data_IF_900041157846
#
_entry.id   IF_900041157846
#
_cell.length_a   1.000
_cell.length_b   1.000
_cell.length_c   1.000
_cell.angle_alpha   90.00
_cell.angle_beta   90.00
_cell.angle_gamma   90.00
#
_symmetry.space_group_name_H-M   'P 1'
#
loop_
_entity.id
_entity.type
_entity.pdbx_description
1 polymer ?
#
# COMPACT_ATOMS: atom_id res chain seq x y z
N UNK A 1 -14.67 32.59 0.41
CA UNK A 1 -13.52 31.42 0.22
C UNK A 1 -12.28 31.38 1.11
N UNK A 2 -12.47 32.23 1.96
CA UNK A 2 -10.92 32.03 3.31
C UNK A 2 -11.87 30.69 4.30
N UNK A 3 -12.67 30.98 4.32
CA UNK A 3 -13.37 30.43 5.29
C UNK A 3 -13.42 28.67 5.03
N UNK A 4 -13.89 28.62 3.93
CA UNK A 4 -13.48 26.99 3.42
C UNK A 4 -12.12 26.51 3.28
N UNK A 5 -11.39 27.44 3.08
CA UNK A 5 -9.37 27.41 3.63
C UNK A 5 -9.22 26.61 4.85
N UNK A 6 -9.92 27.10 5.96
CA UNK A 6 -9.25 27.20 7.22
C UNK A 6 -9.93 26.07 7.61
N UNK A 7 -10.83 25.30 6.85
CA UNK A 7 -11.84 24.41 7.22
C UNK A 7 -11.26 22.92 7.20
N UNK A 8 -10.49 22.96 6.05
CA UNK A 8 -9.92 21.51 5.57
C UNK A 8 -8.69 21.14 5.91
N UNK A 9 -7.99 22.55 6.04
CA UNK A 9 -6.41 22.39 7.51
C UNK A 9 -7.34 22.12 8.62
N UNK A 10 -7.99 22.38 9.40
CA UNK A 10 -8.22 22.02 10.56
C UNK A 10 -8.35 20.36 10.80
N UNK A 11 -9.58 19.71 9.37
CA UNK A 11 -9.29 18.61 9.08
C UNK A 11 -8.50 17.66 8.65
N UNK A 12 -7.30 18.04 8.51
CA UNK A 12 -5.99 17.26 7.81
C UNK A 12 -5.17 17.48 9.76
N UNK A 13 -5.14 18.36 10.16
CA UNK A 13 -4.30 18.64 11.89
C UNK A 13 -5.11 17.68 12.16
N UNK A 14 -6.30 17.00 12.31
CA UNK A 14 -6.87 16.14 12.85
C UNK A 14 -6.44 14.56 12.67
N UNK A 15 -5.90 14.62 11.73
CA UNK A 15 -5.32 13.12 11.35
C UNK A 15 -4.17 13.35 11.56
N UNK A 16 -3.17 14.13 11.68
CA UNK A 16 -2.06 14.00 12.56
C UNK A 16 -1.85 13.80 14.01
N UNK A 17 -3.18 13.68 14.59
CA UNK A 17 -3.51 13.32 16.21
C UNK A 17 -3.10 11.86 16.04
N UNK A 18 -3.74 11.14 15.49
CA UNK A 18 -3.54 9.23 15.51
C UNK A 18 -2.26 8.92 14.92
N UNK A 19 -1.31 9.96 13.97
CA UNK A 19 -0.53 9.21 13.30
C UNK A 19 0.61 9.86 14.00
N UNK A 20 0.89 10.90 15.00
CA UNK A 20 1.91 11.26 16.14
C UNK A 20 2.01 10.38 17.21
N UNK A 21 0.79 9.88 17.84
CA UNK A 21 0.21 8.29 19.29
C UNK A 21 1.10 7.24 18.32
N UNK A 22 0.59 6.80 17.13
CA UNK A 22 0.66 6.04 16.65
C UNK A 22 2.62 6.53 16.46
N UNK A 23 3.50 6.81 15.94
CA UNK A 23 4.58 7.06 15.64
C UNK A 23 5.50 7.17 17.20
N UNK A 24 4.92 7.71 18.68
CA UNK A 24 5.31 7.63 19.77
C UNK A 24 5.38 6.40 19.96
N UNK A 25 4.10 5.14 19.52
CA UNK A 25 3.50 3.94 19.70
C UNK A 25 5.04 2.97 19.83
N UNK A 26 5.16 3.54 17.94
CA UNK A 26 6.07 3.15 17.65
C UNK A 26 8.10 2.85 17.60
N UNK A 27 7.95 4.33 18.38
CA UNK A 27 9.35 4.50 18.95
C UNK A 27 9.41 3.60 20.52
N UNK A 28 8.27 3.42 20.93
CA UNK A 28 8.56 2.82 22.15
C UNK A 28 8.61 1.10 22.09
N UNK A 29 8.02 0.69 21.22
CA UNK A 29 7.86 -0.83 20.87
C UNK A 29 9.26 -1.22 20.17
N UNK A 30 9.23 -2.16 21.08
CA UNK A 30 10.71 -3.48 20.55
C UNK A 30 10.36 -4.40 19.77
N UNK A 31 10.30 -3.99 18.56
CA UNK A 31 10.06 -4.75 17.12
C UNK A 31 10.53 -6.08 17.35
N UNK A 32 10.15 -7.05 17.08
CA UNK A 32 10.68 -8.80 16.99
C UNK A 32 11.68 -8.62 15.78
N UNK A 33 12.58 -9.03 15.49
CA UNK A 33 13.32 -9.63 14.67
C UNK A 33 13.04 -10.40 13.49
N UNK A 34 13.05 -9.67 12.30
CA UNK A 34 11.97 -10.66 11.29
C UNK A 34 12.80 -12.00 11.73
N UNK A 35 11.62 -13.59 10.89
CA UNK A 35 12.29 -14.62 11.11
C UNK A 35 13.31 -14.51 10.07
N UNK A 36 13.65 -14.43 9.15
CA UNK A 36 14.64 -14.50 7.60
C UNK A 36 16.05 -13.53 8.48
N UNK A 37 15.91 -12.25 9.13
CA UNK A 37 17.16 -11.97 9.43
C UNK A 37 17.34 -12.57 11.02
N UNK A 38 16.91 -13.44 11.59
CA UNK A 38 16.89 -14.40 12.61
C UNK A 38 17.51 -16.12 12.57
N UNK A 39 17.31 -16.37 10.99
CA UNK A 39 17.70 -16.96 10.68
C UNK A 39 18.87 -17.16 9.27
N UNK A 40 19.41 -15.80 9.80
CA UNK A 40 20.59 -15.18 9.49
C UNK A 40 21.10 -14.83 7.75
N UNK A 41 19.50 -14.91 7.67
CA UNK A 41 19.84 -14.70 5.86
C UNK A 41 20.15 -13.03 5.67
N UNK A 42 20.75 -12.90 4.41
CA UNK A 42 21.33 -11.43 4.18
C UNK A 42 20.59 -10.93 3.53
N UNK A 43 20.44 -9.47 3.67
CA UNK A 43 19.89 -8.84 2.92
C UNK A 43 20.15 -8.73 1.21
N UNK A 44 21.10 -9.33 0.85
CA UNK A 44 21.23 -9.09 -0.67
C UNK A 44 20.61 -10.62 -1.10
N UNK A 45 20.37 -11.47 -0.09
CA UNK A 45 20.15 -12.82 -0.74
C UNK A 45 18.28 -12.78 -0.46
N UNK A 46 17.76 -11.53 0.45
CA UNK A 46 16.73 -10.97 0.34
C UNK A 46 16.09 -10.68 -0.84
N UNK A 47 17.16 -9.67 -1.45
CA UNK A 47 17.14 -8.35 -2.83
C UNK A 47 17.12 -9.67 -3.61
N UNK A 48 17.87 -10.32 -3.73
CA UNK A 48 17.93 -11.31 -5.11
C UNK A 48 16.54 -12.32 -4.95
N UNK A 49 15.54 -12.77 -3.69
CA UNK A 49 14.28 -13.15 -4.41
C UNK A 49 13.19 -12.28 -5.25
N UNK A 50 13.84 -10.50 -5.45
CA UNK A 50 12.89 -10.08 -5.92
C UNK A 50 13.79 -9.54 -7.77
N UNK A 51 14.83 -9.62 -7.69
CA UNK A 51 15.75 -9.60 -8.79
C UNK A 51 15.34 -8.23 -9.67
N UNK A 52 16.21 -8.21 -10.70
CA UNK A 52 16.08 -7.16 -11.44
C UNK A 52 14.69 -7.11 -12.20
N UNK A 53 13.60 -7.62 -12.53
CA UNK A 53 12.55 -7.82 -12.40
C UNK A 53 11.39 -7.01 -11.57
N UNK A 54 11.67 -7.11 -10.49
CA UNK A 54 11.38 -6.95 -9.48
C UNK A 54 11.21 -5.43 -9.05
N UNK A 55 12.43 -4.93 -9.13
CA UNK A 55 13.37 -3.90 -9.05
C UNK A 55 12.74 -2.88 -10.38
N UNK A 56 12.62 -3.31 -11.37
CA UNK A 56 11.86 -2.91 -13.01
C UNK A 56 10.66 -2.48 -12.57
N UNK A 57 10.02 -3.45 -12.27
CA UNK A 57 8.23 -2.73 -11.86
C UNK A 57 7.90 -1.84 -10.48
N UNK A 58 8.72 -1.51 -9.76
CA UNK A 58 8.64 -1.43 -8.62
C UNK A 58 8.93 0.37 -9.06
N UNK A 59 10.07 0.35 -9.77
CA UNK A 59 11.27 1.72 -10.13
C UNK A 59 10.13 2.38 -11.52
N UNK A 60 9.90 1.40 -11.87
CA UNK A 60 9.09 2.02 -12.96
C UNK A 60 7.40 2.66 -12.48
N UNK A 61 6.75 2.03 -11.61
CA UNK A 61 5.58 2.65 -10.90
C UNK A 61 5.84 3.66 -10.57
N UNK A 62 7.16 3.79 -9.02
CA UNK A 62 7.41 5.40 -8.53
C UNK A 62 7.73 5.95 -9.12
N UNK A 63 8.40 6.17 -10.52
CA UNK A 63 8.87 6.77 -11.24
C UNK A 63 8.08 7.34 -12.00
N UNK A 64 7.37 6.83 -12.82
CA UNK A 64 6.17 7.19 -13.47
C UNK A 64 5.16 7.84 -12.69
N UNK A 65 4.72 7.99 -11.55
CA UNK A 65 4.02 8.50 -10.20
C UNK A 65 4.43 10.05 -10.16
N UNK A 66 5.83 9.69 -9.51
CA UNK A 66 6.61 10.62 -9.42
C UNK A 66 6.72 11.99 -10.41
N UNK A 67 7.00 10.98 -11.54
CA UNK A 67 7.01 11.97 -13.28
C UNK A 67 5.96 12.58 -13.37
N UNK A 68 4.60 12.08 -13.20
CA UNK A 68 3.08 12.67 -13.01
C UNK A 68 2.98 13.80 -12.20
N UNK A 69 3.43 13.88 -10.93
CA UNK A 69 3.34 14.83 -10.11
C UNK A 69 4.14 15.78 -10.23
N UNK A 70 5.21 15.93 -10.64
CA UNK A 70 6.14 16.72 -11.16
C UNK A 70 5.88 17.43 -12.20
N UNK A 71 5.72 16.99 -13.04
CA UNK A 71 5.77 16.81 -14.77
C UNK A 71 7.07 16.49 -15.62
N UNK A 72 7.79 15.31 -14.85
CA UNK A 72 9.00 14.93 -15.28
C UNK A 72 8.84 14.75 -16.68
N UNK A 73 9.80 14.77 -17.63
CA UNK A 73 9.94 14.67 -19.01
C UNK A 73 9.97 12.93 -19.17
N UNK A 74 9.19 12.45 -19.82
CA UNK A 74 9.56 10.62 -20.12
C UNK A 74 10.75 10.19 -20.67
N UNK A 75 11.11 11.11 -21.23
CA UNK A 75 12.75 10.02 -21.97
C UNK A 75 13.75 10.18 -19.90
N UNK A 76 13.35 11.18 -19.23
CA UNK A 76 14.21 11.33 -18.52
C UNK A 76 13.82 10.34 -17.16
N UNK A 77 12.49 10.22 -17.24
CA UNK A 77 12.01 8.80 -16.02
C UNK A 77 12.36 7.83 -16.89
N UNK A 78 12.68 7.60 -18.33
CA UNK A 78 13.48 5.52 -18.92
C UNK A 78 14.91 6.16 -18.19
N UNK A 79 15.57 6.81 -18.58
CA UNK A 79 16.97 7.10 -17.70
C UNK A 79 17.18 6.92 -16.32
N UNK A 80 16.21 7.60 -15.70
CA UNK A 80 16.37 7.31 -14.28
C UNK A 80 16.02 5.72 -13.59
N UNK A 81 15.15 5.02 -14.88
CA UNK A 81 14.36 3.46 -14.34
C UNK A 81 15.63 2.96 -14.55
N UNK A 82 16.12 3.16 -16.29
CA UNK A 82 17.20 2.14 -16.76
C UNK A 82 18.74 2.48 -15.79
N UNK A 83 19.28 3.66 -15.29
CA UNK A 83 19.83 3.65 -14.23
C UNK A 83 20.09 2.95 -13.01
N UNK A 84 18.88 2.82 -11.97
CA UNK A 84 18.47 2.34 -10.86
C UNK A 84 18.43 0.98 -11.20
N UNK A 85 17.89 0.27 -12.31
CA UNK A 85 17.96 -1.19 -12.73
C UNK A 85 19.24 -1.72 -12.69
N UNK A 86 20.04 -0.95 -13.53
CA UNK A 86 21.75 -1.08 -13.88
C UNK A 86 22.29 -1.22 -12.50
N UNK A 87 22.49 -0.49 -11.74
CA UNK A 87 22.94 -0.23 -10.38
C UNK A 87 22.43 -1.17 -9.52
N UNK A 88 20.90 -1.65 -9.34
CA UNK A 88 20.65 -2.79 -9.20
C UNK A 88 20.94 -4.03 -9.47
N UNK A 89 20.80 -4.34 -10.71
CA UNK A 89 21.25 -5.67 -11.03
C UNK A 89 22.67 -5.86 -11.34
N UNK A 90 23.66 -5.11 -10.84
CA UNK A 90 25.07 -5.11 -10.97
C UNK A 90 25.18 -5.82 -9.29
N UNK A 91 24.77 -5.44 -8.44
CA UNK A 91 24.48 -5.54 -7.17
C UNK A 91 24.09 -7.01 -6.45
N UNK A 92 22.90 -7.57 -7.37
CA UNK A 92 21.87 -8.29 -7.03
C UNK A 92 22.43 -9.89 -7.89
N UNK A 93 22.37 -9.65 -9.46
CA UNK A 93 23.04 -10.74 -9.95
C UNK A 93 21.73 -11.65 -10.42
N UNK A 94 20.84 -11.31 -10.26
CA UNK A 94 19.71 -12.71 -10.64
C UNK A 94 18.46 -11.73 -11.02
N UNK A 95 17.57 -12.75 -11.95
CA UNK A 95 16.79 -12.17 -12.12
C UNK A 95 15.06 -11.97 -11.33
N UNK A 96 15.35 -12.74 -10.38
CA UNK A 96 13.79 -13.05 -9.60
C UNK A 96 13.81 -14.26 -9.38
N UNK A 97 12.87 -14.46 -8.08
CA UNK A 97 12.14 -15.59 -8.12
C UNK A 97 10.86 -15.88 -8.60
N UNK A 98 10.42 -16.17 -9.66
CA UNK A 98 9.70 -16.39 -10.64
C UNK A 98 8.16 -16.34 -9.88
N UNK A 99 7.99 -17.08 -8.77
CA UNK A 99 6.71 -16.82 -7.95
C UNK A 99 6.69 -15.25 -6.81
N UNK A 100 7.90 -15.21 -6.79
CA UNK A 100 7.93 -13.62 -6.36
C UNK A 100 7.10 -12.51 -7.35
N UNK A 101 7.56 -12.88 -8.40
CA UNK A 101 6.97 -11.62 -9.77
C UNK A 101 5.84 -12.16 -9.73
N UNK A 102 5.45 -13.08 -9.99
CA UNK A 102 4.28 -13.71 -10.23
C UNK A 102 3.25 -13.24 -8.92
N UNK A 103 3.41 -13.19 -7.61
CA UNK A 103 2.78 -12.36 -6.69
C UNK A 103 2.62 -10.98 -6.77
N UNK A 104 4.09 -10.25 -7.11
CA UNK A 104 3.58 -9.04 -7.25
C UNK A 104 3.51 -8.28 -8.37
N UNK A 105 2.84 -9.12 -9.51
CA UNK A 105 1.99 -9.02 -10.71
C UNK A 105 0.94 -9.23 -10.37
N UNK A 106 0.24 -10.05 -9.00
CA UNK A 106 -1.34 -10.58 -8.65
C UNK A 106 -1.20 -8.99 -7.97
N UNK A 107 -0.43 -8.84 -6.58
CA UNK A 107 -0.95 -7.44 -6.08
C UNK A 107 -1.13 -6.39 -7.12
N UNK A 108 -0.62 -5.92 -8.03
CA UNK A 108 -1.42 -4.77 -8.55
C UNK A 108 -2.59 -4.67 -9.15
N UNK A 109 -2.81 -5.44 -9.43
CA UNK A 109 -4.43 -5.26 -10.09
C UNK A 109 -5.35 -5.21 -8.33
N UNK A 110 -4.67 -6.46 -7.07
CA UNK A 110 -5.78 -6.39 -6.05
C UNK A 110 -5.53 -4.78 -5.63
N UNK A 111 -4.35 -4.36 -5.57
CA UNK A 111 -4.56 -3.09 -4.84
C UNK A 111 -4.98 -1.99 -5.87
N UNK A 112 -5.08 -2.26 -6.75
CA UNK A 112 -5.80 -1.42 -7.69
C UNK A 112 -7.36 -1.40 -7.43
N UNK A 113 -7.88 -2.31 -7.46
CA UNK A 113 -9.29 -2.42 -7.30
C UNK A 113 -9.69 -2.41 -5.69
N UNK A 114 -8.60 -2.85 -4.71
CA UNK A 114 -9.24 -2.04 -3.35
C UNK A 114 -8.99 -0.73 -3.26
N UNK A 115 -8.00 0.09 -3.68
CA UNK A 115 -8.27 1.44 -3.92
C UNK A 115 -8.75 1.86 -4.48
N UNK A 116 -9.08 1.66 -5.92
CA UNK A 116 -10.35 2.29 -6.93
C UNK A 116 -11.53 2.59 -6.29
N UNK A 117 -11.89 0.94 -5.56
CA UNK A 117 -13.50 0.90 -4.89
C UNK A 117 -13.88 1.99 -3.81
N UNK A 118 -12.38 2.23 -3.07
CA UNK A 118 -12.58 3.13 -2.11
C UNK A 118 -12.87 4.43 -2.83
N UNK A 119 -12.06 4.87 -4.01
CA UNK A 119 -12.11 6.21 -4.23
C UNK A 119 -13.61 6.90 -4.99
N UNK A 120 -14.13 5.59 -5.75
CA UNK A 120 -15.07 5.41 -6.39
C UNK A 120 -16.43 5.09 -5.87
N UNK A 121 -16.66 4.53 -4.41
CA UNK A 121 -17.82 4.02 -3.95
C UNK A 121 -18.90 5.31 -3.56
N UNK A 122 -18.52 6.46 -3.51
CA UNK A 122 -19.48 8.06 -3.29
C UNK A 122 -19.68 7.96 -4.68
N UNK A 123 -18.96 7.84 -5.83
CA UNK A 123 -20.00 8.15 -7.12
C UNK A 123 -21.03 7.29 -7.27
N UNK A 124 -20.66 5.76 -7.18
CA UNK A 124 -21.37 4.54 -7.46
C UNK A 124 -22.42 4.54 -6.71
N UNK A 125 -22.87 5.00 -5.36
CA UNK A 125 -23.47 5.14 -4.34
C UNK A 125 -24.60 6.78 -4.35
N UNK A 126 -24.05 7.41 -4.98
CA UNK A 126 -24.44 8.66 -4.80
C UNK A 126 -26.37 8.32 -5.86
N UNK A 127 -26.64 7.75 -7.08
CA UNK A 127 -28.05 7.61 -6.75
C UNK A 127 -28.73 7.55 -5.40
N UNK A 128 -28.25 5.83 -5.07
CA UNK A 128 -29.34 5.48 -4.01
C UNK A 128 -28.92 6.94 -2.85
N UNK A 129 -28.31 7.02 -2.39
CA UNK A 129 -27.47 8.02 -1.25
C UNK A 129 -28.66 8.89 -1.30
N UNK A 130 -28.46 9.87 -2.43
CA UNK A 130 -29.48 11.06 -2.94
C UNK A 130 -31.04 10.31 -2.56
N UNK A 131 -31.58 9.39 -3.12
CA UNK A 131 -32.80 9.17 -3.01
C UNK A 131 -33.23 9.02 -1.59
N UNK A 132 -32.58 8.68 -0.66
CA UNK A 132 -32.34 8.52 1.07
C UNK A 132 -31.67 9.76 1.87
N UNK A 133 -31.95 10.69 1.15
CA UNK A 133 -30.90 12.08 2.27
C UNK A 133 -29.23 11.87 2.79
N UNK A 134 -29.20 10.15 2.55
CA UNK A 134 -27.42 10.20 3.33
C UNK A 134 -26.03 10.65 2.73
N UNK A 135 -25.74 11.46 3.29
CA UNK A 135 -24.05 11.18 2.77
C UNK A 135 -23.26 10.36 2.20
N UNK A 136 -23.25 10.14 0.92
CA UNK A 136 -22.47 8.95 0.44
C UNK A 136 -20.92 8.53 0.91
N UNK A 137 -20.60 9.88 2.05
CA UNK A 137 -19.50 9.42 2.70
C UNK A 137 -19.65 8.41 3.83
N UNK A 138 -20.75 8.39 4.54
CA UNK A 138 -20.78 7.28 5.57
C UNK A 138 -20.66 6.06 5.54
N UNK A 139 -21.13 5.80 4.13
CA UNK A 139 -20.80 4.02 3.37
C UNK A 139 -19.08 4.37 3.41
N UNK A 140 -18.39 5.19 3.20
CA UNK A 140 -16.47 4.93 3.12
C UNK A 140 -16.35 4.75 4.52
N UNK A 141 -17.18 4.99 5.65
CA UNK A 141 -17.01 5.62 6.81
C UNK A 141 -17.27 3.87 7.83
N UNK A 142 -18.68 3.22 7.18
CA UNK A 142 -18.97 2.18 7.61
C UNK A 142 -18.12 1.26 7.05
N UNK A 143 -17.50 1.00 5.66
CA UNK A 143 -16.12 0.01 5.09
C UNK A 143 -15.56 0.18 5.82
N UNK A 144 -14.88 1.53 6.24
CA UNK A 144 -13.66 1.37 7.00
C UNK A 144 -13.91 1.00 8.77
N UNK A 145 -15.17 0.90 8.74
CA UNK A 145 -15.31 0.55 10.52
C UNK A 145 -15.40 -1.03 10.45
N UNK A 146 -16.19 -1.21 9.57
CA UNK A 146 -16.13 -2.84 9.38
C UNK A 146 -14.61 -3.46 9.22
N UNK A 147 -13.51 -3.03 8.47
CA UNK A 147 -12.73 -3.40 8.07
C UNK A 147 -11.84 -3.25 9.22
N UNK A 148 -11.66 -2.36 9.89
CA UNK A 148 -11.01 -2.20 11.42
C UNK A 148 -11.61 -3.47 12.27
N UNK A 149 -12.99 -3.53 12.51
CA UNK A 149 -13.53 -4.72 13.32
C UNK A 149 -12.66 -5.77 12.70
N UNK A 150 -12.95 -6.21 11.36
CA UNK A 150 -12.42 -7.80 10.89
C UNK A 150 -10.80 -7.61 11.03
N UNK A 151 -10.30 -6.80 10.92
CA UNK A 151 -8.56 -6.60 11.35
C UNK A 151 -8.36 -7.09 12.80
N UNK A 152 -9.36 -6.24 13.67
CA UNK A 152 -8.77 -6.58 15.47
C UNK A 152 -9.40 -8.53 14.97
N UNK A 153 -10.41 -8.47 14.83
CA UNK A 153 -10.73 -10.02 15.09
C UNK A 153 -10.07 -11.21 14.05
N UNK A 154 -8.73 -10.64 12.86
CA UNK A 154 -8.42 -11.83 12.22
C UNK A 154 -6.96 -12.40 13.51
N UNK A 155 -7.15 -11.90 14.00
CA UNK A 155 -5.88 -12.49 14.90
C UNK A 155 -6.44 -14.05 15.64
N UNK A 156 -7.46 -14.27 16.61
CA UNK A 156 -8.34 -14.69 17.07
C UNK A 156 -8.64 -16.06 15.87
N UNK A 157 -9.15 -15.76 14.51
CA UNK A 157 -10.17 -16.11 13.52
C UNK A 157 -8.65 -16.93 13.09
N UNK A 158 -7.63 -16.60 12.69
CA UNK A 158 -6.20 -17.44 12.07
C UNK A 158 -5.83 -18.41 12.96
N UNK A 159 -5.94 -17.97 14.63
CA UNK A 159 -5.27 -19.11 15.41
C UNK A 159 -6.77 -20.34 15.30
N UNK A 160 -7.81 -20.27 15.17
CA UNK A 160 -9.14 -21.40 14.81
C UNK A 160 -8.77 -22.01 13.62
N UNK A 161 -9.08 -21.50 12.42
CA UNK A 161 -9.16 -21.67 11.00
C UNK A 161 -7.72 -21.85 10.06
N UNK A 162 -6.73 -21.29 10.95
CA UNK A 162 -5.65 -21.71 9.90
C UNK A 162 -5.31 -20.90 8.89
N UNK A 163 -4.45 -20.10 7.94
CA UNK A 163 -4.06 -19.44 7.26
C UNK A 163 -5.43 -19.83 5.60
N UNK A 164 -5.16 -21.47 5.57
CA UNK A 164 -5.72 -21.53 4.46
C UNK A 164 -7.61 -21.76 4.50
N UNK A 165 -7.46 -21.44 5.77
CA UNK A 165 -9.26 -22.02 6.34
C UNK A 165 -9.85 -20.48 6.04
N UNK A 166 -8.90 -19.43 6.36
CA UNK A 166 -9.06 -18.03 5.77
C UNK A 166 -9.55 -17.83 4.75
N UNK A 167 -8.61 -18.28 3.65
CA UNK A 167 -8.76 -18.13 2.29
C UNK A 167 -10.06 -18.69 1.63
N UNK A 168 -10.14 -19.83 2.49
CA UNK A 168 -11.63 -20.37 1.98
C UNK A 168 -13.24 -19.41 2.43
N UNK A 169 -12.88 -18.68 3.47
CA UNK A 169 -14.39 -18.05 3.58
C UNK A 169 -14.13 -16.52 3.00
#
# INVERSE_FOLDING_TARGET
QAESQDSWMWQIGLILIPVIAYGLMLLTCRFPVSERVAAGVSYRAMLQEAGIFGCLIVTALIVAEIGRVFGIATWLQGDIILFVCVCYGMYVLTFGRGIFILLLLIMIPLATTELGTDSWIKALMAPITNEWEINGLWILVYTAFIMTVLRFCIGPLVRGLGPLGILAV
#
